data_IF_802847590088
#
_entry.id   IF_802847590088
#
_cell.length_a   1.000
_cell.length_b   1.000
_cell.length_c   1.000
_cell.angle_alpha   90.00
_cell.angle_beta   90.00
_cell.angle_gamma   90.00
#
_symmetry.space_group_name_H-M   'P 1'
#
loop_
_entity.id
_entity.type
_entity.pdbx_description
1 polymer ?
#
# COMPACT_ATOMS: atom_id res chain seq x y z
N UNK A 1 0.33 26.75 11.59
CA UNK A 1 -1.28 27.25 11.48
C UNK A 1 -1.89 25.65 11.56
N UNK A 2 -2.58 25.25 12.41
CA UNK A 2 -3.46 24.09 12.55
C UNK A 2 -4.53 23.88 11.90
N UNK A 3 -3.76 23.31 10.12
CA UNK A 3 -5.18 22.76 9.62
C UNK A 3 -5.39 21.19 10.15
N UNK A 4 -5.94 21.25 11.12
CA UNK A 4 -5.90 19.31 12.08
C UNK A 4 -7.42 19.60 10.37
N UNK A 5 -6.80 18.55 9.72
CA UNK A 5 -7.25 17.79 8.51
C UNK A 5 -9.22 17.39 9.25
N UNK A 6 -10.25 18.09 8.67
CA UNK A 6 -11.64 17.60 9.37
C UNK A 6 -11.90 16.56 9.16
N UNK A 7 -11.97 15.41 9.97
CA UNK A 7 -12.30 14.29 10.44
C UNK A 7 -13.65 14.81 9.81
N UNK A 8 -14.34 13.65 9.08
CA UNK A 8 -15.42 14.31 8.40
C UNK A 8 -16.28 13.80 9.29
N UNK A 9 -16.89 15.45 9.53
CA UNK A 9 -18.33 15.25 10.35
C UNK A 9 -19.52 14.42 10.50
N UNK A 10 -19.14 13.66 9.77
CA UNK A 10 -20.34 13.15 9.07
C UNK A 10 -20.35 11.75 9.17
N UNK A 11 -19.49 11.10 9.52
CA UNK A 11 -19.07 9.68 10.16
C UNK A 11 -18.06 9.20 11.07
N UNK A 12 -19.45 8.73 12.19
CA UNK A 12 -19.05 7.67 13.42
C UNK A 12 -18.31 6.77 13.10
N UNK A 13 -17.10 6.74 13.09
CA UNK A 13 -16.18 5.37 12.31
C UNK A 13 -16.58 4.29 13.28
N UNK A 14 -16.80 4.18 14.57
CA UNK A 14 -17.27 2.38 15.29
C UNK A 14 -18.51 1.63 14.74
N UNK A 15 -19.37 2.83 14.05
CA UNK A 15 -20.66 1.97 13.23
C UNK A 15 -20.51 1.99 11.87
N UNK A 16 -20.57 0.85 11.21
CA UNK A 16 -21.41 0.76 9.44
C UNK A 16 -22.48 1.22 9.65
N UNK A 17 -22.56 2.44 8.65
CA UNK A 17 -23.89 2.98 8.03
C UNK A 17 -24.58 1.62 7.18
N UNK A 18 -26.19 2.14 7.26
CA UNK A 18 -26.93 1.35 6.51
C UNK A 18 -26.45 0.74 5.12
N UNK A 19 -25.94 1.47 4.49
CA UNK A 19 -24.92 1.50 3.35
C UNK A 19 -24.17 0.44 3.24
N UNK A 20 -23.14 0.60 4.05
CA UNK A 20 -22.08 -0.34 4.17
C UNK A 20 -22.34 -1.35 4.95
N UNK A 21 -23.55 -1.54 5.42
CA UNK A 21 -23.86 -3.36 6.18
C UNK A 21 -24.35 -3.86 5.11
N UNK A 22 -25.06 -3.41 4.44
CA UNK A 22 -25.94 -3.72 3.09
C UNK A 22 -24.65 -4.28 2.20
N UNK A 23 -23.56 -3.85 2.06
CA UNK A 23 -22.16 -3.99 1.11
C UNK A 23 -21.96 -5.24 1.26
N UNK A 24 -21.70 -5.57 3.02
CA UNK A 24 -20.67 -6.24 4.20
C UNK A 24 -21.74 -7.24 3.18
N UNK A 25 -22.93 -7.78 3.83
CA UNK A 25 -24.18 -8.44 3.87
C UNK A 25 -23.94 -8.85 2.40
N UNK A 26 -24.51 -8.53 1.23
CA UNK A 26 -23.69 -8.79 0.05
C UNK A 26 -22.44 -9.58 -0.43
N UNK A 27 -21.47 -9.13 0.62
CA UNK A 27 -20.37 -9.89 0.38
C UNK A 27 -20.25 -11.16 0.63
N UNK A 28 -20.74 -11.36 2.33
CA UNK A 28 -20.69 -12.41 3.12
C UNK A 28 -21.77 -13.19 2.33
N UNK A 29 -22.63 -13.04 1.90
CA UNK A 29 -23.43 -13.88 1.04
C UNK A 29 -22.91 -14.44 0.04
N UNK A 30 -21.79 -13.41 -0.74
CA UNK A 30 -21.27 -13.68 -2.30
C UNK A 30 -19.82 -14.99 -1.90
N UNK A 31 -19.30 -14.58 -0.66
CA UNK A 31 -18.40 -15.46 -0.19
C UNK A 31 -18.47 -16.88 0.17
N UNK A 32 -20.00 -17.19 1.03
CA UNK A 32 -20.87 -18.58 1.16
C UNK A 32 -21.20 -19.10 0.64
N UNK A 33 -21.47 -19.04 -0.82
CA UNK A 33 -22.07 -18.98 -2.42
C UNK A 33 -20.95 -19.37 -2.68
N UNK A 34 -20.09 -18.68 -3.57
CA UNK A 34 -18.87 -19.18 -3.87
C UNK A 34 -17.95 -20.35 -3.32
N UNK A 35 -18.44 -20.18 -2.19
CA UNK A 35 -17.27 -21.34 -1.41
C UNK A 35 -14.99 -21.24 -1.03
N UNK A 36 -15.04 -22.44 -0.77
CA UNK A 36 -13.60 -21.85 -0.71
C UNK A 36 -13.02 -22.25 -2.14
N UNK A 37 -13.60 -23.54 -2.94
CA UNK A 37 -13.20 -23.54 -4.11
C UNK A 37 -13.14 -22.56 -5.24
N UNK A 38 -14.86 -21.68 -5.10
CA UNK A 38 -15.06 -20.64 -5.79
C UNK A 38 -13.15 -19.25 -5.92
N UNK A 39 -13.42 -19.04 -4.43
CA UNK A 39 -12.24 -18.19 -4.22
C UNK A 39 -10.94 -18.57 -4.58
N UNK A 40 -10.49 -19.68 -4.24
CA UNK A 40 -9.32 -20.18 -5.02
C UNK A 40 -9.54 -20.20 -6.75
N UNK A 41 -10.66 -20.37 -7.32
CA UNK A 41 -10.34 -20.35 -8.40
C UNK A 41 -10.71 -18.71 -8.86
N UNK A 42 -11.26 -17.98 -8.12
CA UNK A 42 -11.24 -16.15 -8.41
C UNK A 42 -9.42 -15.51 -7.80
N UNK A 43 -9.17 -16.35 -7.12
CA UNK A 43 -7.84 -15.75 -6.66
C UNK A 43 -6.51 -16.10 -8.21
N UNK A 44 -6.95 -17.47 -8.48
CA UNK A 44 -5.78 -18.00 -9.44
C UNK A 44 -5.95 -17.49 -11.24
N UNK A 45 -7.26 -16.44 -11.17
CA UNK A 45 -7.43 -15.46 -11.92
C UNK A 45 -6.70 -14.08 -11.97
N UNK A 46 -7.05 -13.79 -10.52
CA UNK A 46 -5.98 -12.46 -10.38
C UNK A 46 -4.25 -12.46 -10.23
N UNK A 47 -3.94 -14.01 -9.37
CA UNK A 47 -2.50 -14.30 -9.21
C UNK A 47 -1.62 -14.00 -10.21
N UNK A 48 -1.96 -13.76 -11.27
CA UNK A 48 -1.02 -13.69 -12.82
C UNK A 48 -1.51 -12.47 -13.44
N UNK A 49 -2.45 -11.54 -12.81
CA UNK A 49 -2.64 -10.03 -13.06
C UNK A 49 -1.16 -9.19 -12.83
N UNK A 50 -0.94 -8.73 -14.03
CA UNK A 50 0.42 -7.68 -14.09
C UNK A 50 -0.41 -6.24 -14.76
N UNK A 51 0.00 -5.00 -14.14
CA UNK A 51 -0.62 -3.85 -14.65
C UNK A 51 0.02 -3.81 -15.73
N UNK A 52 -0.27 -3.17 -17.31
CA UNK A 52 0.32 -3.22 -18.65
C UNK A 52 0.48 -1.10 -19.13
N UNK A 53 1.31 -0.48 -19.23
CA UNK A 53 2.70 -1.48 -19.32
C UNK A 53 3.58 -1.89 -18.04
N UNK A 54 4.12 -2.93 -17.70
CA UNK A 54 4.77 -3.39 -16.58
C UNK A 54 6.46 -3.01 -16.79
N UNK A 55 5.99 -1.97 -16.20
CA UNK A 55 7.93 -0.97 -15.90
C UNK A 55 8.17 -0.92 -14.54
N UNK A 56 9.75 -1.28 -14.45
CA UNK A 56 10.29 -1.81 -13.03
C UNK A 56 11.74 -1.41 -13.27
N UNK A 57 12.54 0.10 -14.00
CA UNK A 57 13.37 0.79 -14.36
C UNK A 57 13.80 1.34 -13.06
N UNK A 58 13.07 1.73 -12.17
CA UNK A 58 13.55 3.09 -10.86
C UNK A 58 14.06 1.10 -9.91
N UNK A 59 13.66 0.54 -9.88
CA UNK A 59 13.61 -0.63 -8.92
C UNK A 59 14.95 -1.95 -9.77
N UNK A 60 14.80 -1.97 -11.12
CA UNK A 60 16.06 -2.51 -11.04
C UNK A 60 17.66 -1.50 -10.65
N UNK A 61 17.60 -0.29 -10.81
CA UNK A 61 18.35 0.87 -10.91
C UNK A 61 19.18 0.35 -9.34
N UNK A 62 18.04 0.44 -8.34
CA UNK A 62 17.98 0.08 -6.68
C UNK A 62 18.03 -0.39 -5.43
N UNK A 63 18.31 -2.08 -6.22
CA UNK A 63 18.43 -2.96 -5.61
C UNK A 63 18.42 -3.14 -4.54
N UNK A 64 19.76 -2.57 -3.83
CA UNK A 64 20.16 -2.22 -2.73
C UNK A 64 19.43 -2.07 -1.42
N UNK A 65 18.31 -1.09 -2.27
CA UNK A 65 16.91 -0.50 -1.78
C UNK A 65 15.80 -1.37 -1.59
N UNK A 66 15.87 -2.72 -2.32
CA UNK A 66 14.87 -3.40 -2.22
C UNK A 66 14.69 -4.89 -1.11
N UNK A 67 13.69 -4.83 -0.16
CA UNK A 67 13.67 -6.02 0.40
C UNK A 67 14.03 -7.64 -0.32
N UNK A 68 13.04 -7.64 -1.35
CA UNK A 68 12.63 -8.76 -2.15
C UNK A 68 12.84 -8.23 -3.68
N UNK A 69 13.81 -8.86 -4.20
CA UNK A 69 13.70 -9.13 -5.50
C UNK A 69 12.95 -9.32 -6.17
N UNK A 70 11.72 -10.23 -6.04
CA UNK A 70 11.08 -10.85 -6.47
C UNK A 70 9.78 -9.63 -6.43
N UNK A 71 9.81 -9.11 -5.40
CA UNK A 71 8.63 -8.00 -5.18
C UNK A 71 9.06 -6.83 -5.79
N UNK A 72 8.25 -6.21 -7.47
CA UNK A 72 8.83 -4.97 -7.86
C UNK A 72 7.79 -3.96 -7.47
N UNK A 73 9.09 -2.57 -7.52
CA UNK A 73 8.18 -1.18 -7.36
C UNK A 73 7.82 -0.77 -8.75
N UNK A 74 6.54 -1.20 -9.15
CA UNK A 74 6.01 -0.33 -10.58
C UNK A 74 6.76 1.33 -10.32
N UNK A 75 6.85 1.73 -11.99
CA UNK A 75 7.50 3.06 -12.04
C UNK A 75 6.35 3.89 -12.78
N UNK A 76 5.33 3.34 -12.84
CA UNK A 76 4.18 3.88 -13.13
C UNK A 76 3.74 4.86 -11.92
N UNK A 77 3.31 4.15 -10.77
CA UNK A 77 2.91 4.76 -9.78
C UNK A 77 3.58 4.58 -8.41
N UNK A 78 5.31 5.17 -8.90
CA UNK A 78 5.93 4.57 -7.53
C UNK A 78 6.04 6.57 -6.68
N UNK A 79 6.57 5.91 -5.47
CA UNK A 79 6.59 7.37 -4.99
C UNK A 79 7.87 7.96 -5.81
N UNK A 80 8.04 9.51 -6.28
CA UNK A 80 8.76 9.95 -6.32
C UNK A 80 9.76 10.71 -5.18
N UNK A 81 10.60 10.72 -4.50
CA UNK A 81 11.17 11.11 -3.73
C UNK A 81 11.72 12.56 -4.21
N UNK A 82 11.25 13.75 -3.13
CA UNK A 82 12.14 14.94 -3.99
C UNK A 82 13.42 14.65 -3.87
N UNK A 83 14.37 15.20 -4.96
CA UNK A 83 15.93 15.67 -5.16
C UNK A 83 16.39 16.82 -4.53
N UNK A 84 16.80 16.21 -2.94
CA UNK A 84 17.77 17.44 -2.63
C UNK A 84 19.05 16.60 -2.24
N UNK A 85 20.59 18.15 -2.17
CA UNK A 85 21.70 17.47 -2.75
C UNK A 85 22.53 15.70 -1.94
N UNK A 86 22.95 15.47 -3.29
CA UNK A 86 23.52 14.04 -2.92
C UNK A 86 22.25 12.73 -3.00
N UNK A 87 20.96 12.84 -2.72
CA UNK A 87 20.10 12.22 -2.34
C UNK A 87 19.21 12.27 -3.73
N UNK A 88 18.82 10.52 -4.02
CA UNK A 88 18.52 9.48 -4.93
C UNK A 88 16.85 9.63 -4.71
N UNK A 89 15.83 9.81 -6.12
CA UNK A 89 14.60 10.18 -5.68
C UNK A 89 13.78 8.56 -4.99
N UNK A 90 14.89 7.38 -4.79
CA UNK A 90 14.07 6.13 -4.93
C UNK A 90 14.09 5.15 -3.33
N UNK A 91 12.46 5.22 -3.62
CA UNK A 91 12.03 4.15 -2.34
C UNK A 91 11.02 3.44 -2.96
N UNK A 92 11.44 1.98 -2.71
CA UNK A 92 10.31 0.89 -2.85
C UNK A 92 8.70 1.20 -1.81
N UNK A 93 8.29 1.97 -2.94
CA UNK A 93 6.60 2.47 -2.40
C UNK A 93 5.94 2.89 -3.74
N UNK A 94 4.56 2.51 -3.40
CA UNK A 94 3.91 2.68 -4.51
C UNK A 94 2.31 3.50 -3.97
N UNK A 95 1.78 4.40 -4.77
CA UNK A 95 0.72 4.89 -4.41
C UNK A 95 -0.38 3.98 -5.16
N UNK A 96 -1.29 3.26 -3.98
CA UNK A 96 -2.77 3.16 -4.48
C UNK A 96 -4.07 4.13 -4.27
N UNK A 97 -4.27 4.06 -5.43
CA UNK A 97 -5.50 4.86 -5.76
C UNK A 97 -6.65 4.75 -6.30
N UNK A 98 -7.66 5.16 -6.57
CA UNK A 98 -8.80 4.78 -7.40
C UNK A 98 -10.25 4.29 -6.78
N UNK A 99 -11.12 4.15 -7.11
CA UNK A 99 -12.15 3.38 -6.30
C UNK A 99 -11.83 2.15 -5.89
N UNK A 100 -12.46 1.31 -5.21
CA UNK A 100 -13.48 1.67 -3.86
C UNK A 100 -12.77 2.65 -2.85
N UNK A 101 -11.58 3.01 -3.14
CA UNK A 101 -10.72 3.37 -1.97
C UNK A 101 -11.43 5.04 -1.51
N UNK A 102 -11.53 5.48 -0.38
CA UNK A 102 -11.76 6.69 0.15
C UNK A 102 -10.67 7.54 -0.02
N UNK A 103 -9.55 7.19 0.77
CA UNK A 103 -8.41 7.61 0.80
C UNK A 103 -7.33 6.90 -0.44
N UNK A 104 -6.50 7.72 -0.42
CA UNK A 104 -5.14 7.24 -1.35
C UNK A 104 -4.31 6.95 -0.10
N UNK A 105 -3.96 5.64 -0.80
CA UNK A 105 -2.99 4.80 0.61
C UNK A 105 -1.44 5.15 -0.35
N UNK A 106 -0.45 4.77 0.59
CA UNK A 106 1.46 4.32 0.08
C UNK A 106 1.55 3.14 0.48
N UNK A 107 1.81 2.18 -0.62
CA UNK A 107 2.09 0.91 0.04
C UNK A 107 3.37 0.93 -0.07
N UNK A 108 3.85 0.31 0.80
CA UNK A 108 5.71 0.54 1.30
C UNK A 108 6.04 -0.95 1.43
N UNK A 109 7.39 -0.86 1.79
CA UNK A 109 7.94 -2.57 2.56
C UNK A 109 8.74 -2.27 3.26
N UNK A 110 8.86 -2.69 4.83
CA UNK A 110 9.20 -2.65 6.19
C UNK A 110 11.08 -1.72 5.57
N UNK A 111 11.20 -0.99 6.57
CA UNK A 111 11.89 -0.03 6.09
C UNK A 111 13.53 -0.75 6.36
N UNK A 112 14.49 -0.48 5.52
CA UNK A 112 15.76 -1.28 5.69
C UNK A 112 16.74 -0.58 6.66
N UNK A 113 17.55 -0.83 7.12
CA UNK A 113 18.63 0.09 7.46
C UNK A 113 18.97 1.40 6.51
N UNK A 114 19.26 0.90 5.66
CA UNK A 114 19.38 2.55 4.62
C UNK A 114 18.54 2.86 3.89
N UNK A 115 17.01 2.39 4.34
CA UNK A 115 16.33 3.45 3.87
C UNK A 115 15.31 4.08 5.03
N UNK A 116 15.94 4.05 5.80
CA UNK A 116 14.65 4.71 7.10
C UNK A 116 14.93 6.08 6.73
N UNK A 117 16.32 6.48 6.54
CA UNK A 117 15.79 7.91 5.79
C UNK A 117 15.12 8.50 4.61
N UNK A 118 15.08 7.53 4.05
CA UNK A 118 14.12 7.61 2.72
C UNK A 118 12.38 7.63 3.23
N UNK A 119 12.48 6.33 3.67
CA UNK A 119 10.68 6.00 4.77
C UNK A 119 10.32 7.64 5.30
N UNK A 120 11.04 8.32 6.03
CA UNK A 120 10.76 9.41 6.84
C UNK A 120 10.91 10.29 5.99
N UNK A 121 11.31 10.95 4.87
CA UNK A 121 10.91 11.87 3.84
C UNK A 121 10.60 11.86 2.92
N UNK A 122 9.61 10.44 2.74
CA UNK A 122 8.57 10.09 1.91
C UNK A 122 7.51 10.50 3.02
N UNK A 123 6.88 10.27 4.04
CA UNK A 123 6.27 10.17 5.37
C UNK A 123 5.90 11.73 5.20
N UNK A 124 7.22 12.68 5.73
CA UNK A 124 7.02 13.97 5.55
C UNK A 124 6.63 14.50 4.20
N UNK A 125 6.95 14.53 3.22
CA UNK A 125 7.03 14.48 1.72
C UNK A 125 5.24 14.44 1.36
N UNK A 126 5.12 13.61 1.70
CA UNK A 126 3.56 13.15 1.60
C UNK A 126 2.46 13.56 2.26
N UNK A 127 2.95 14.02 3.70
CA UNK A 127 2.25 14.83 4.34
C UNK A 127 1.66 13.50 5.11
N UNK A 128 2.03 12.35 5.31
CA UNK A 128 1.70 10.88 5.75
C UNK A 128 1.00 11.22 7.19
N UNK A 129 -0.17 11.49 7.74
CA UNK A 129 -1.20 11.53 9.20
C UNK A 129 -0.94 10.22 9.65
N UNK A 130 -0.78 8.96 9.44
CA UNK A 130 -1.19 7.92 9.62
C UNK A 130 -0.05 6.85 9.13
N UNK A 131 0.72 6.19 9.95
CA UNK A 131 1.18 4.89 9.41
C UNK A 131 0.97 3.70 9.95
N UNK A 132 0.33 2.23 9.21
CA UNK A 132 -0.36 1.46 9.80
C UNK A 132 1.34 0.30 9.47
N UNK A 133 1.18 -0.46 10.40
CA UNK A 133 2.16 -1.61 10.20
C UNK A 133 1.69 -3.23 10.59
N UNK A 134 1.73 -3.85 9.51
CA UNK A 134 0.83 -5.01 9.63
C UNK A 134 1.82 -6.36 9.92
N UNK A 135 2.68 -6.11 10.24
CA UNK A 135 3.82 -6.95 10.36
C UNK A 135 4.59 -6.60 11.90
N UNK A 136 5.10 -7.72 12.79
CA UNK A 136 6.27 -7.58 13.70
C UNK A 136 7.59 -7.36 13.26
N UNK A 137 8.05 -6.53 14.03
CA UNK A 137 9.44 -6.37 13.45
C UNK A 137 10.53 -7.48 12.98
N UNK A 138 9.99 -8.76 13.46
CA UNK A 138 10.51 -9.88 13.44
C UNK A 138 9.60 -10.93 13.42
N UNK A 139 9.14 -12.08 12.40
CA UNK A 139 8.71 -13.15 12.18
C UNK A 139 8.99 -14.77 11.71
N UNK A 140 8.86 -14.95 12.76
CA UNK A 140 9.62 -16.78 12.33
C UNK A 140 11.37 -16.45 12.32
N UNK A 141 12.16 -15.74 13.22
CA UNK A 141 13.09 -15.18 13.40
C UNK A 141 14.05 -14.03 12.00
N UNK A 142 13.22 -14.15 11.38
CA UNK A 142 13.09 -12.88 10.16
C UNK A 142 12.72 -11.78 10.11
N UNK A 143 14.27 -10.49 9.95
CA UNK A 143 13.61 -9.00 10.54
C UNK A 143 12.84 -8.84 9.39
N UNK A 144 11.55 -8.30 9.60
CA UNK A 144 10.61 -7.49 8.45
C UNK A 144 11.23 -6.07 8.28
#
# INVERSE_FOLDING_TARGET
ANSQRPLLKTHEPEFPNEKQLEKFTEFEESVKTLGVQGLLDEFAVIKGYNIEPFVTNAHNAHQPKNRYKDIYCLDESRVVLSQKENMRDYIHSNFVKGPPFINDFICTQGPLSETITDFWRMAWQENAGYIVMLCELVELGKKK
#
